data_IF_057059739009
#
_entry.id   IF_057059739009
#
_cell.length_a   1.000
_cell.length_b   1.000
_cell.length_c   1.000
_cell.angle_alpha   90.00
_cell.angle_beta   90.00
_cell.angle_gamma   90.00
#
_symmetry.space_group_name_H-M   'P 1'
#
loop_
_entity.id
_entity.type
_entity.pdbx_description
1 polymer ?
#
# COMPACT_ATOMS: atom_id res chain seq x y z
N UNK A 1 30.87 21.18 -10.39
CA UNK A 1 31.89 20.69 -11.41
C UNK A 1 30.85 19.67 -11.75
N UNK A 2 30.61 20.02 -13.22
CA UNK A 2 30.34 18.30 -13.51
C UNK A 2 31.28 16.72 -14.00
N UNK A 3 30.97 16.05 -14.22
CA UNK A 3 31.64 15.18 -14.54
C UNK A 3 30.14 14.05 -15.01
N UNK A 4 30.32 13.66 -16.42
CA UNK A 4 29.30 12.53 -17.07
C UNK A 4 30.42 11.85 -18.30
N UNK A 5 30.48 10.05 -18.01
CA UNK A 5 31.22 9.73 -19.24
C UNK A 5 30.70 8.38 -18.61
N UNK A 6 29.75 7.57 -19.37
CA UNK A 6 29.88 6.83 -21.01
C UNK A 6 30.77 5.53 -21.29
N UNK A 7 30.44 4.46 -20.77
CA UNK A 7 30.69 3.27 -21.92
C UNK A 7 31.97 3.13 -22.45
N UNK A 8 32.22 1.75 -22.35
CA UNK A 8 33.07 1.19 -23.27
C UNK A 8 33.06 -0.16 -23.31
N UNK A 9 32.60 -0.68 -24.96
CA UNK A 9 32.72 -2.13 -25.18
C UNK A 9 33.99 -3.10 -25.77
N UNK A 10 34.09 -4.47 -25.42
CA UNK A 10 35.15 -5.03 -26.29
C UNK A 10 35.15 -6.32 -26.67
N UNK A 11 35.15 -7.30 -27.98
CA UNK A 11 35.17 -8.43 -28.28
C UNK A 11 36.40 -8.94 -28.38
N UNK A 12 36.42 -10.40 -28.82
CA UNK A 12 35.47 -11.03 -28.06
C UNK A 12 36.93 -12.78 -27.83
N UNK A 13 36.32 -13.86 -27.04
CA UNK A 13 36.68 -14.81 -27.39
C UNK A 13 35.86 -16.45 -27.11
N UNK A 14 35.80 -17.40 -27.59
CA UNK A 14 35.02 -18.65 -27.86
C UNK A 14 35.66 -19.54 -26.81
N UNK A 15 34.88 -20.05 -25.95
CA UNK A 15 34.44 -22.00 -26.09
C UNK A 15 33.26 -21.86 -25.71
N UNK A 16 33.04 -23.56 -26.53
CA UNK A 16 31.92 -23.91 -26.72
C UNK A 16 31.52 -25.40 -25.71
N UNK A 17 30.41 -25.48 -25.27
CA UNK A 17 30.27 -26.75 -24.71
C UNK A 17 29.16 -27.29 -25.33
N UNK A 18 28.64 -28.13 -25.93
CA UNK A 18 27.08 -28.85 -26.46
C UNK A 18 26.30 -29.72 -25.34
N UNK A 19 24.95 -29.33 -26.02
CA UNK A 19 24.21 -29.88 -25.61
C UNK A 19 23.00 -30.19 -27.27
N UNK A 20 22.56 -31.15 -27.12
CA UNK A 20 21.66 -31.87 -28.35
C UNK A 20 20.16 -31.17 -28.89
N UNK A 21 19.78 -30.79 -29.69
CA UNK A 21 18.22 -30.39 -29.77
C UNK A 21 17.56 -31.05 -29.69
N UNK A 22 16.20 -31.19 -29.24
CA UNK A 22 15.18 -31.90 -29.95
C UNK A 22 13.99 -30.93 -30.67
N UNK A 23 13.13 -32.11 -31.73
CA UNK A 23 12.63 -32.52 -32.72
C UNK A 23 11.60 -31.19 -33.29
N UNK A 24 11.82 -30.76 -34.32
CA UNK A 24 10.85 -29.62 -34.74
C UNK A 24 9.92 -29.64 -35.94
N UNK A 25 8.62 -30.53 -35.96
CA UNK A 25 7.75 -30.87 -36.94
C UNK A 25 7.37 -29.25 -37.82
N UNK A 26 8.03 -28.98 -38.94
CA UNK A 26 7.67 -28.09 -39.39
C UNK A 26 5.84 -28.20 -40.22
N UNK A 27 4.94 -27.17 -40.23
CA UNK A 27 4.43 -27.43 -41.04
C UNK A 27 4.32 -25.78 -41.48
N UNK A 28 3.61 -25.50 -42.67
CA UNK A 28 3.70 -24.27 -43.11
C UNK A 28 2.51 -23.80 -43.96
N UNK A 29 1.67 -22.14 -44.09
CA UNK A 29 1.33 -21.88 -45.24
C UNK A 29 1.21 -20.08 -45.24
N UNK A 30 1.57 -19.84 -46.10
CA UNK A 30 1.42 -18.60 -46.71
C UNK A 30 0.52 -17.27 -46.23
N UNK A 31 1.53 -16.28 -45.81
CA UNK A 31 1.15 -15.01 -46.00
C UNK A 31 -0.42 -14.64 -46.43
N UNK A 32 -0.44 -13.56 -45.65
CA UNK A 32 -1.59 -12.35 -46.68
C UNK A 32 -1.43 -10.73 -46.10
N UNK A 33 -1.16 -9.94 -46.31
CA UNK A 33 -1.04 -8.33 -45.83
C UNK A 33 -2.10 -7.71 -45.52
N UNK A 34 -1.98 -7.33 -44.64
CA UNK A 34 -3.04 -5.70 -44.81
C UNK A 34 -2.58 -4.44 -43.18
N UNK A 35 -2.56 -3.40 -44.00
CA UNK A 35 -2.31 -2.30 -42.45
C UNK A 35 -3.23 -1.64 -42.06
N UNK A 36 -3.39 -1.21 -41.19
CA UNK A 36 -4.08 0.23 -40.28
C UNK A 36 -3.75 0.66 -39.06
N UNK A 37 -3.87 2.01 -38.84
CA UNK A 37 -3.11 2.55 -37.81
C UNK A 37 -4.48 3.02 -36.78
N UNK A 38 -4.79 2.29 -35.61
CA UNK A 38 -5.90 3.22 -34.64
C UNK A 38 -5.64 3.20 -33.73
N UNK A 39 -5.29 4.68 -32.58
CA UNK A 39 -4.69 4.85 -31.52
C UNK A 39 -5.93 4.69 -30.42
N UNK A 40 -6.07 3.94 -29.64
CA UNK A 40 -6.63 3.82 -28.53
C UNK A 40 -6.79 3.48 -26.99
N UNK A 41 -6.55 4.50 -26.15
CA UNK A 41 -6.33 4.29 -24.13
C UNK A 41 -7.73 3.52 -23.93
N UNK A 42 -7.48 2.23 -23.25
CA UNK A 42 -8.56 1.81 -22.48
C UNK A 42 -8.06 1.82 -20.65
N UNK A 43 -8.87 2.66 -20.33
CA UNK A 43 -8.61 1.93 -18.40
C UNK A 43 -8.99 0.62 -18.54
N UNK A 44 -8.29 0.38 -17.73
CA UNK A 44 -8.51 -0.64 -16.50
C UNK A 44 -9.53 -0.79 -15.48
N UNK A 45 -10.81 -1.45 -15.71
CA UNK A 45 -11.66 -1.87 -14.68
C UNK A 45 -11.98 -3.14 -14.02
N UNK A 46 -11.53 -3.23 -13.03
CA UNK A 46 -11.77 -4.64 -12.85
C UNK A 46 -13.09 -5.20 -12.74
N UNK A 47 -13.25 -6.17 -13.24
CA UNK A 47 -14.46 -7.09 -13.53
C UNK A 47 -15.02 -8.10 -12.35
N UNK A 48 -16.26 -7.51 -12.29
CA UNK A 48 -17.17 -8.44 -10.97
C UNK A 48 -18.33 -9.21 -12.09
N UNK A 49 -18.49 -9.93 -12.17
CA UNK A 49 -19.51 -10.80 -12.82
C UNK A 49 -20.34 -11.58 -11.72
N UNK A 50 -21.92 -10.73 -11.71
CA UNK A 50 -23.10 -11.90 -10.87
C UNK A 50 -24.08 -11.23 -11.78
N UNK A 51 -24.89 -12.31 -12.20
CA UNK A 51 -26.18 -12.10 -13.29
C UNK A 51 -27.22 -12.57 -12.16
N UNK A 52 -28.13 -11.62 -11.90
CA UNK A 52 -29.66 -12.34 -11.83
C UNK A 52 -30.49 -10.66 -12.42
N UNK A 53 -31.78 -11.43 -12.78
CA UNK A 53 -32.74 -10.58 -13.78
C UNK A 53 -33.97 -10.57 -12.74
N UNK A 54 -34.29 -9.29 -12.91
CA UNK A 54 -35.78 -8.96 -12.11
C UNK A 54 -36.39 -7.87 -12.76
N UNK A 55 -37.61 -7.88 -13.15
CA UNK A 55 -38.30 -6.82 -13.72
C UNK A 55 -38.70 -5.79 -12.53
N UNK A 56 -38.99 -4.89 -12.55
CA UNK A 56 -39.95 -3.74 -12.66
C UNK A 56 -40.28 -2.48 -12.86
N UNK A 57 -41.24 -1.73 -13.10
CA UNK A 57 -41.89 -0.63 -13.10
C UNK A 57 -41.14 0.72 -13.01
N UNK A 58 -40.55 1.68 -13.90
CA UNK A 58 -40.29 3.20 -14.08
C UNK A 58 -41.46 3.60 -13.16
N UNK A 59 -40.82 4.43 -12.16
CA UNK A 59 -41.30 5.97 -11.60
C UNK A 59 -39.92 6.87 -11.64
N UNK A 60 -40.49 8.30 -12.04
CA UNK A 60 -39.48 9.68 -12.42
C UNK A 60 -39.10 10.13 -10.96
N UNK A 61 -37.91 10.32 -10.46
CA UNK A 61 -37.37 10.97 -9.15
C UNK A 61 -36.43 11.94 -9.60
N UNK A 62 -36.53 13.42 -9.33
CA UNK A 62 -36.12 14.84 -9.50
C UNK A 62 -34.37 14.16 -9.56
N UNK A 63 -34.02 15.24 -9.92
CA UNK A 63 -31.91 14.90 -10.22
C UNK A 63 -31.74 15.74 -8.76
N UNK A 64 -30.72 14.55 -7.89
CA UNK A 64 -30.26 15.46 -7.02
C UNK A 64 -29.46 16.73 -7.06
N UNK A 65 -29.75 17.04 -5.81
CA UNK A 65 -29.24 18.66 -6.08
C UNK A 65 -27.84 18.98 -6.25
N UNK A 66 -27.11 19.62 -6.56
CA UNK A 66 -25.54 20.00 -6.72
C UNK A 66 -24.92 20.09 -5.50
N UNK A 67 -23.52 19.39 -5.14
CA UNK A 67 -23.25 19.32 -4.35
C UNK A 67 -22.69 20.39 -3.46
N UNK A 68 -22.25 21.17 -2.42
CA UNK A 68 -22.14 22.20 -1.93
C UNK A 68 -20.12 22.48 -2.23
N UNK A 69 -20.21 23.88 -2.94
CA UNK A 69 -19.03 24.22 -3.14
C UNK A 69 -17.89 24.32 -2.32
N UNK A 70 -17.37 23.42 -1.51
CA UNK A 70 -15.99 23.28 -0.70
C UNK A 70 -15.14 24.60 -1.22
N UNK A 71 -15.10 25.26 -0.40
CA UNK A 71 -13.71 26.11 -1.27
C UNK A 71 -12.45 25.24 -1.59
N UNK A 72 -11.94 25.27 -2.45
CA UNK A 72 -10.26 24.37 -2.86
C UNK A 72 -9.52 25.31 -1.76
N UNK A 73 -9.49 24.93 -0.53
CA UNK A 73 -8.36 25.24 0.77
C UNK A 73 -7.21 25.40 -0.58
N UNK A 74 -6.28 26.60 -0.43
CA UNK A 74 -5.32 26.95 -1.11
C UNK A 74 -4.29 25.86 -0.52
N UNK A 75 -3.49 25.65 -1.49
CA UNK A 75 -2.64 24.25 -1.52
C UNK A 75 -1.04 25.59 -1.70
N UNK A 76 -0.08 25.31 -0.92
CA UNK A 76 1.04 26.28 -0.93
C UNK A 76 2.17 24.66 -0.64
N UNK A 77 3.34 25.18 -1.03
CA UNK A 77 4.63 24.22 -1.03
C UNK A 77 4.41 23.52 0.14
N UNK A 78 4.86 22.26 0.63
CA UNK A 78 5.21 21.71 2.09
C UNK A 78 6.51 22.07 2.42
N UNK A 79 7.25 22.50 1.51
CA UNK A 79 8.37 22.80 1.91
C UNK A 79 8.84 24.32 2.17
N UNK A 80 9.89 23.76 2.74
CA UNK A 80 10.10 25.34 3.39
C UNK A 80 9.06 26.28 4.46
N UNK A 81 7.61 26.04 4.35
CA UNK A 81 6.64 27.00 4.69
C UNK A 81 6.90 27.01 6.47
N UNK A 82 6.27 28.49 7.08
CA UNK A 82 5.89 28.29 8.38
C UNK A 82 4.99 27.76 9.16
N UNK A 83 3.91 27.33 8.08
CA UNK A 83 2.81 26.52 8.82
C UNK A 83 2.94 25.41 8.76
N UNK A 84 4.62 24.30 8.25
CA UNK A 84 4.66 22.73 8.64
C UNK A 84 5.26 23.03 10.07
N UNK A 85 5.65 24.33 10.72
CA UNK A 85 6.35 23.94 11.77
C UNK A 85 5.57 23.87 13.06
N UNK A 86 4.25 25.38 13.19
CA UNK A 86 3.61 25.75 13.98
C UNK A 86 1.95 25.30 13.84
N UNK A 87 2.13 24.49 13.74
CA UNK A 87 1.00 22.74 13.46
C UNK A 87 0.60 22.99 15.15
N UNK A 88 0.02 23.83 16.08
CA UNK A 88 -0.50 23.32 17.42
C UNK A 88 -1.78 22.67 17.47
N UNK A 89 -2.36 22.37 15.90
CA UNK A 89 -4.20 21.70 15.86
C UNK A 89 -3.93 20.67 16.86
N UNK A 90 -4.78 20.90 17.88
CA UNK A 90 -4.66 20.08 18.96
C UNK A 90 -5.56 18.34 17.91
N UNK A 91 -5.40 17.16 19.10
CA UNK A 91 -5.54 16.48 18.25
C UNK A 91 -7.37 16.48 17.92
N UNK A 92 -7.91 16.64 18.56
CA UNK A 92 -9.71 16.20 18.74
C UNK A 92 -10.31 17.91 18.81
N UNK A 93 -9.37 19.02 17.87
CA UNK A 93 -10.34 20.14 17.82
C UNK A 93 -11.22 20.12 16.86
N UNK A 94 -12.97 20.10 17.15
CA UNK A 94 -14.11 20.32 16.58
C UNK A 94 -14.03 21.16 15.97
N UNK A 95 -13.95 22.16 15.98
CA UNK A 95 -13.12 23.30 14.54
C UNK A 95 -12.55 23.32 13.38
N UNK A 96 -11.74 22.02 13.80
CA UNK A 96 -11.11 21.81 12.41
C UNK A 96 -12.22 20.89 11.34
N UNK A 97 -12.63 21.55 10.38
CA UNK A 97 -13.42 20.55 9.03
C UNK A 97 -13.19 19.36 9.21
N UNK A 98 -14.36 18.37 9.08
CA UNK A 98 -14.79 17.34 9.06
C UNK A 98 -14.61 16.29 10.57
N UNK A 99 -13.28 16.84 11.10
CA UNK A 99 -13.29 16.18 12.89
C UNK A 99 -14.54 16.13 13.68
N UNK A 100 -15.30 17.50 13.49
CA UNK A 100 -16.28 17.44 14.73
C UNK A 100 -17.76 17.18 13.80
N UNK A 101 -17.23 16.72 12.74
CA UNK A 101 -18.82 16.36 12.28
C UNK A 101 -19.45 14.99 12.48
N UNK A 102 -20.67 15.03 12.99
CA UNK A 102 -21.55 13.88 13.60
C UNK A 102 -21.66 12.38 12.83
N UNK A 103 -21.42 12.52 11.76
CA UNK A 103 -20.91 10.89 10.93
C UNK A 103 -19.99 10.05 11.66
N UNK A 104 -18.81 11.01 12.48
CA UNK A 104 -18.26 10.24 13.46
C UNK A 104 -18.44 10.26 15.09
N UNK A 105 -19.45 10.40 14.82
CA UNK A 105 -19.87 9.90 16.68
C UNK A 105 -19.86 8.48 17.15
N UNK A 106 -19.54 7.56 16.48
CA UNK A 106 -19.61 6.24 16.80
C UNK A 106 -17.88 6.12 16.98
N UNK A 107 -17.21 7.28 16.63
CA UNK A 107 -15.54 6.98 16.64
C UNK A 107 -15.37 6.88 18.25
N UNK A 108 -14.45 6.08 18.85
CA UNK A 108 -13.95 5.86 19.86
C UNK A 108 -12.85 6.90 20.07
N UNK A 109 -12.67 7.67 21.63
CA UNK A 109 -11.46 7.93 21.66
C UNK A 109 -11.02 6.96 22.16
N UNK A 110 -9.26 7.39 22.30
CA UNK A 110 -7.94 6.67 22.60
C UNK A 110 -7.76 7.18 24.25
N UNK A 111 -7.20 6.27 24.97
CA UNK A 111 -6.71 6.35 25.83
C UNK A 111 -5.23 7.03 26.01
N UNK A 112 -4.53 6.75 24.70
CA UNK A 112 -3.21 6.62 24.80
C UNK A 112 -2.89 7.59 23.22
N UNK A 113 -3.28 9.08 23.36
CA UNK A 113 -2.89 9.41 22.18
C UNK A 113 -1.90 9.52 21.09
N UNK A 114 -1.15 9.06 19.99
CA UNK A 114 -0.54 8.64 18.84
C UNK A 114 -0.23 10.50 18.15
N UNK A 115 1.23 10.06 18.08
CA UNK A 115 1.35 10.67 16.52
C UNK A 115 1.31 9.71 15.26
N UNK A 116 0.45 9.82 14.51
CA UNK A 116 0.28 9.16 13.35
C UNK A 116 0.42 9.87 12.13
N UNK A 117 1.52 8.92 11.44
CA UNK A 117 1.47 9.89 10.05
C UNK A 117 0.25 8.41 9.22
N UNK A 118 -0.40 9.14 8.36
CA UNK A 118 -1.66 8.62 7.52
C UNK A 118 -1.04 8.57 5.63
N UNK A 119 -1.08 7.56 5.13
CA UNK A 119 -0.69 7.67 3.70
C UNK A 119 -1.63 6.40 2.71
N UNK A 120 -2.16 6.67 1.22
CA UNK A 120 -2.20 5.12 0.89
C UNK A 120 -2.11 5.58 -0.26
N UNK A 121 -2.04 4.45 -1.59
CA UNK A 121 -2.00 4.32 -3.05
C UNK A 121 -3.03 5.25 -3.60
N UNK A 122 -4.35 5.46 -3.28
CA UNK A 122 -5.25 6.16 -4.17
C UNK A 122 -5.45 7.92 -4.38
N UNK A 123 -4.65 8.25 -3.85
CA UNK A 123 -4.44 9.55 -3.51
C UNK A 123 -5.02 10.38 -2.58
N UNK A 124 -4.30 11.56 -1.58
CA UNK A 124 -4.92 12.42 -0.98
C UNK A 124 -6.19 12.96 -0.88
N UNK A 125 -6.40 12.62 -2.04
CA UNK A 125 -7.86 13.11 -2.44
C UNK A 125 -9.16 11.94 -2.87
N UNK A 126 -8.87 10.76 -2.17
CA UNK A 126 -9.85 9.68 -2.14
C UNK A 126 -10.69 10.29 -0.76
N UNK A 127 -12.10 9.95 -0.95
CA UNK A 127 -12.90 9.97 0.38
C UNK A 127 -12.29 9.12 1.69
N UNK A 128 -12.09 7.41 1.14
CA UNK A 128 -11.27 6.48 2.05
C UNK A 128 -10.30 7.18 3.09
N UNK A 129 -9.68 7.93 2.24
CA UNK A 129 -8.11 8.35 3.43
C UNK A 129 -8.71 9.68 4.32
N UNK A 130 -8.94 10.43 3.52
CA UNK A 130 -9.68 11.72 4.11
C UNK A 130 -11.04 11.43 5.10
N UNK A 131 -12.02 10.50 5.06
CA UNK A 131 -12.55 10.03 5.85
C UNK A 131 -11.66 9.18 7.04
N UNK A 132 -10.88 8.50 7.13
CA UNK A 132 -9.81 8.12 8.31
C UNK A 132 -9.11 9.37 8.88
N UNK A 133 -8.65 10.06 7.98
CA UNK A 133 -7.72 11.29 8.59
C UNK A 133 -8.85 11.78 9.40
N UNK A 134 -10.30 12.44 9.36
CA UNK A 134 -10.77 13.14 10.63
C UNK A 134 -11.40 12.16 11.54
N UNK A 135 -11.36 11.02 11.58
CA UNK A 135 -11.68 9.65 12.37
C UNK A 135 -10.52 9.55 13.25
N UNK A 136 -9.57 9.41 12.91
CA UNK A 136 -8.29 9.46 13.56
C UNK A 136 -7.70 10.53 14.50
N UNK A 137 -8.15 11.63 13.61
CA UNK A 137 -8.10 12.97 14.87
C UNK A 137 -9.45 13.13 15.53
N UNK A 138 -10.62 12.74 15.49
CA UNK A 138 -12.18 12.86 16.26
C UNK A 138 -11.58 11.43 17.38
N UNK A 139 -10.50 10.48 16.77
CA UNK A 139 -10.26 9.62 17.98
C UNK A 139 -9.22 10.14 19.24
N UNK A 140 -8.34 11.70 18.86
CA UNK A 140 -7.46 11.96 19.76
C UNK A 140 -6.14 11.81 19.53
N UNK A 141 -6.19 11.12 18.17
CA UNK A 141 -4.68 11.48 17.69
C UNK A 141 -3.79 11.93 16.82
N UNK A 142 -3.11 12.69 16.85
CA UNK A 142 -2.23 13.70 16.04
C UNK A 142 -2.25 13.30 14.95
N UNK A 143 -2.28 13.44 13.85
CA UNK A 143 -2.29 12.70 12.21
C UNK A 143 -1.70 14.13 11.27
N UNK A 144 -0.96 13.20 10.55
CA UNK A 144 -0.40 13.99 9.43
C UNK A 144 -0.11 13.21 8.12
N UNK A 145 -1.15 13.50 7.09
CA UNK A 145 -1.33 12.67 5.91
C UNK A 145 -0.38 13.08 4.96
N UNK A 146 0.45 12.18 4.46
CA UNK A 146 1.08 12.34 3.05
C UNK A 146 0.70 11.15 2.42
N UNK A 147 -0.04 12.09 1.69
CA UNK A 147 -0.56 10.65 0.41
C UNK A 147 0.09 11.36 -1.31
N UNK A 148 -0.19 10.37 -2.28
CA UNK A 148 0.33 10.83 -3.71
C UNK A 148 -0.51 11.59 -4.05
N UNK A 149 -0.06 12.35 -5.00
CA UNK A 149 -1.17 13.69 -5.89
C UNK A 149 -1.85 12.64 -6.81
N UNK A 150 -1.79 11.69 -7.53
CA UNK A 150 -2.17 10.66 -8.14
C UNK A 150 -2.79 9.29 -7.79
N UNK A 151 -3.51 8.43 -8.45
CA UNK A 151 -3.62 7.36 -7.67
C UNK A 151 -2.71 6.44 -8.59
N UNK A 152 -2.13 5.51 -7.43
CA UNK A 152 -0.60 4.56 -7.30
C UNK A 152 -0.90 3.33 -6.89
N UNK A 153 -1.82 3.08 -7.45
CA UNK A 153 -2.49 1.33 -7.26
C UNK A 153 -1.53 0.55 -8.48
N UNK A 154 -1.43 -0.58 -7.94
CA UNK A 154 -0.21 -1.69 -8.62
C UNK A 154 0.90 -1.27 -8.40
N UNK A 155 1.54 -0.42 -7.29
CA UNK A 155 2.84 -0.32 -7.83
C UNK A 155 3.76 -1.28 -6.57
N UNK A 156 3.52 -2.03 -5.30
CA UNK A 156 3.95 -3.09 -4.62
C UNK A 156 5.08 -1.65 -3.82
N UNK A 157 6.04 -2.07 -3.37
CA UNK A 157 7.41 -1.63 -2.68
C UNK A 157 7.98 -0.59 -3.66
N UNK A 158 7.67 -0.09 -4.71
CA UNK A 158 8.33 0.84 -5.32
C UNK A 158 8.07 1.83 -4.99
N UNK A 159 9.82 2.24 -4.80
CA UNK A 159 10.28 3.76 -4.35
C UNK A 159 10.43 5.02 -5.54
N UNK A 160 9.21 5.67 -6.28
CA UNK A 160 9.58 6.71 -7.06
C UNK A 160 9.39 7.84 -5.89
N UNK A 161 10.74 8.93 -6.54
CA UNK A 161 10.59 10.55 -6.51
C UNK A 161 10.39 10.95 -7.57
N UNK A 162 10.13 12.60 -6.72
CA UNK A 162 9.27 13.37 -8.61
C UNK A 162 10.82 13.54 -9.05
N UNK A 163 10.61 13.53 -10.49
CA UNK A 163 11.67 14.22 -11.19
C UNK A 163 11.80 16.04 -11.22
N UNK A 164 11.02 16.57 -11.16
CA UNK A 164 10.58 17.83 -11.43
C UNK A 164 10.04 18.77 -10.76
N UNK A 165 10.28 19.73 -9.82
CA UNK A 165 9.74 20.68 -9.15
C UNK A 165 8.16 20.81 -8.95
N UNK A 166 7.65 20.89 -10.33
CA UNK A 166 6.31 20.73 -10.00
C UNK A 166 5.60 19.67 -10.86
N UNK A 167 4.22 19.75 -10.09
CA UNK A 167 3.30 18.52 -11.30
C UNK A 167 3.12 18.76 -12.39
N UNK A 168 3.59 17.36 -13.02
CA UNK A 168 3.26 17.93 -14.72
C UNK A 168 2.20 17.57 -15.38
N UNK A 169 1.73 16.71 -14.59
CA UNK A 169 -0.15 15.94 -14.83
C UNK A 169 -0.74 16.12 -13.54
N UNK A 170 -2.58 16.73 -13.98
CA UNK A 170 -3.59 16.37 -12.89
C UNK A 170 -3.76 15.59 -11.95
N UNK A 171 -3.59 16.18 -11.06
CA UNK A 171 -3.75 15.07 -9.78
C UNK A 171 -4.77 14.50 -9.42
N UNK A 172 -5.14 13.41 -8.81
CA UNK A 172 -6.68 12.95 -8.56
C UNK A 172 -7.80 14.03 -8.55
N UNK A 173 -8.84 14.32 -9.67
CA UNK A 173 -9.86 15.10 -9.46
C UNK A 173 -9.96 16.28 -9.64
N UNK A 174 -8.38 16.36 -10.17
CA UNK A 174 -8.06 18.27 -10.39
C UNK A 174 -7.47 18.81 -8.94
N UNK A 175 -7.74 18.04 -7.85
CA UNK A 175 -6.99 18.60 -6.48
C UNK A 175 -5.68 18.87 -6.55
N UNK A 176 -5.26 18.73 -7.29
CA UNK A 176 -3.51 19.60 -7.23
C UNK A 176 -3.40 19.67 -9.04
N UNK A 177 -3.59 20.79 -9.35
CA UNK A 177 -3.29 20.86 -10.67
C UNK A 177 -2.03 21.53 -11.16
N UNK A 178 -1.89 20.93 -12.35
CA UNK A 178 -0.34 21.42 -13.41
C UNK A 178 0.46 22.66 -12.55
N UNK A 179 0.96 22.58 -12.35
CA UNK A 179 2.09 23.68 -12.05
C UNK A 179 1.94 23.92 -10.60
N UNK A 180 1.61 23.10 -9.93
CA UNK A 180 1.64 22.83 -8.12
C UNK A 180 2.71 22.34 -7.94
N UNK A 181 3.19 22.93 -6.56
CA UNK A 181 4.82 22.01 -6.12
C UNK A 181 4.97 20.65 -6.17
N UNK A 182 5.86 19.67 -6.14
CA UNK A 182 6.21 18.58 -5.86
C UNK A 182 5.46 17.76 -4.40
N UNK A 183 5.57 18.45 -3.65
CA UNK A 183 5.02 18.43 -2.55
C UNK A 183 3.94 19.65 -1.97
N UNK A 184 3.02 19.23 -0.99
CA UNK A 184 2.14 20.70 -1.30
C UNK A 184 1.42 20.20 0.50
N UNK A 185 0.29 21.36 0.84
CA UNK A 185 -0.09 20.90 1.71
C UNK A 185 -1.40 21.69 2.02
N UNK A 186 -2.64 21.88 2.78
CA UNK A 186 -3.62 22.69 2.55
C UNK A 186 -3.62 23.68 3.66
N UNK A 187 -3.71 24.94 3.35
CA UNK A 187 -3.20 25.51 4.36
C UNK A 187 -4.51 25.87 5.64
N UNK A 188 -5.69 25.77 5.11
CA UNK A 188 -6.38 25.08 6.34
C UNK A 188 -6.72 24.48 7.24
N UNK A 189 -5.58 23.32 6.71
CA UNK A 189 -5.28 22.18 7.59
C UNK A 189 -4.19 21.67 7.61
N UNK A 190 -3.11 22.09 7.97
CA UNK A 190 -1.36 21.52 7.99
C UNK A 190 -1.36 20.22 7.70
N UNK A 191 -1.88 19.49 8.30
CA UNK A 191 -2.05 18.04 8.36
C UNK A 191 -2.17 17.22 7.37
N UNK A 192 -2.93 18.01 6.20
CA UNK A 192 -3.33 17.47 4.84
C UNK A 192 -2.27 17.69 3.66
N UNK A 193 -1.56 16.59 3.60
CA UNK A 193 -0.71 17.03 2.55
C UNK A 193 -0.72 15.92 1.29
N UNK A 194 -0.21 16.33 0.22
CA UNK A 194 0.61 15.55 -0.94
C UNK A 194 2.01 15.13 -1.01
N UNK A 195 2.41 14.53 -1.82
CA UNK A 195 3.37 14.22 -2.20
C UNK A 195 3.34 13.32 -3.60
N UNK A 196 4.46 13.85 -4.62
CA UNK A 196 4.23 13.60 -6.02
C UNK A 196 5.30 12.50 -5.76
N UNK A 197 5.37 11.13 -5.55
CA UNK A 197 6.00 9.75 -5.57
C UNK A 197 4.74 8.65 -5.41
N UNK A 198 5.47 7.18 -5.13
CA UNK A 198 4.82 6.18 -5.13
C UNK A 198 4.59 6.14 -3.80
N UNK A 199 3.89 5.49 -3.04
CA UNK A 199 2.80 5.00 -1.35
C UNK A 199 4.09 4.88 -0.98
N UNK A 200 5.02 4.18 -0.90
CA UNK A 200 6.23 4.12 -0.10
C UNK A 200 7.44 5.20 -0.12
N UNK A 201 7.45 5.75 -1.35
CA UNK A 201 7.89 7.63 -1.67
C UNK A 201 7.38 8.28 -0.56
N UNK A 202 5.87 8.06 0.02
CA UNK A 202 5.52 9.28 0.57
C UNK A 202 5.50 8.48 1.99
N UNK A 203 5.26 7.97 2.13
CA UNK A 203 5.66 6.76 3.62
C UNK A 203 7.62 7.64 3.68
N UNK A 204 8.24 7.47 3.40
CA UNK A 204 9.50 7.71 3.63
C UNK A 204 9.53 9.61 3.67
N UNK A 205 8.97 10.16 2.70
CA UNK A 205 8.90 11.39 2.51
C UNK A 205 8.17 12.10 3.68
N UNK A 206 7.24 11.35 4.53
CA UNK A 206 6.84 11.57 5.93
C UNK A 206 7.72 11.45 7.34
N UNK A 207 8.13 10.18 7.26
CA UNK A 207 8.99 10.02 8.13
C UNK A 207 10.44 11.25 8.38
N UNK A 208 11.18 11.19 6.88
CA UNK A 208 12.45 12.11 6.46
C UNK A 208 12.30 13.40 6.92
N UNK A 209 11.21 14.14 6.35
CA UNK A 209 11.02 15.24 6.52
C UNK A 209 9.48 15.85 7.13
N UNK A 210 8.63 15.34 6.78
CA UNK A 210 7.23 16.14 7.43
C UNK A 210 6.89 16.37 8.84
N UNK A 211 7.16 14.79 8.93
CA UNK A 211 7.27 14.50 10.61
C UNK A 211 7.62 14.97 11.80
N UNK A 212 9.15 15.33 11.42
CA UNK A 212 10.21 16.07 12.37
C UNK A 212 9.53 17.24 12.61
N UNK A 213 8.99 18.39 11.62
CA UNK A 213 8.33 19.41 12.08
C UNK A 213 7.15 19.38 12.43
N UNK A 214 6.04 18.65 11.94
CA UNK A 214 4.77 18.20 12.42
C UNK A 214 4.37 18.13 13.81
N UNK A 215 5.28 17.32 14.45
CA UNK A 215 5.62 16.69 15.30
C UNK A 215 6.36 17.43 16.51
N UNK A 216 6.95 17.73 15.90
CA UNK A 216 8.23 19.38 17.01
C UNK A 216 9.23 17.90 17.56
N UNK A 217 9.42 17.21 16.60
CA UNK A 217 10.22 15.71 17.19
C UNK A 217 11.80 16.47 17.05
N UNK A 218 12.06 16.97 16.57
CA UNK A 218 13.45 17.62 16.46
C UNK A 218 14.47 18.16 17.42
N UNK A 219 13.83 17.24 18.82
CA UNK A 219 14.57 17.40 20.08
C UNK A 219 15.00 15.68 20.37
N UNK A 220 14.36 14.65 19.42
CA UNK A 220 14.52 13.44 19.72
C UNK A 220 15.57 12.51 18.29
N UNK A 221 16.67 12.41 19.50
CA UNK A 221 18.03 11.66 18.78
C UNK A 221 17.27 10.19 18.34
N UNK A 222 15.81 10.14 17.40
CA UNK A 222 14.84 9.38 17.29
C UNK A 222 14.88 8.78 15.81
N UNK A 223 15.07 7.61 15.03
CA UNK A 223 15.02 7.43 13.81
C UNK A 223 13.34 7.62 13.39
N UNK A 224 12.58 7.68 13.98
CA UNK A 224 11.35 7.16 13.49
C UNK A 224 10.32 9.28 13.60
N UNK A 225 11.20 9.88 13.77
CA UNK A 225 10.67 11.61 14.25
C UNK A 225 9.47 11.71 14.64
N UNK A 226 9.41 10.67 16.03
CA UNK A 226 8.56 10.59 17.30
C UNK A 226 7.25 10.46 16.72
N UNK A 227 6.95 9.08 15.61
CA UNK A 227 5.87 9.31 15.08
C UNK A 227 5.67 7.51 15.89
N UNK A 228 4.54 7.15 16.45
CA UNK A 228 4.47 6.18 16.84
C UNK A 228 3.51 5.03 16.02
N UNK A 229 2.91 4.85 14.92
CA UNK A 229 2.43 4.57 13.83
C UNK A 229 2.20 5.18 12.51
N UNK A 230 2.21 4.29 11.81
CA UNK A 230 1.72 4.42 9.96
C UNK A 230 1.00 3.73 10.14
N UNK A 231 -0.04 4.26 9.41
CA UNK A 231 -1.51 4.04 8.79
C UNK A 231 -1.09 4.56 7.42
N UNK A 232 -1.73 2.82 6.55
CA UNK A 232 -1.93 3.50 5.41
C UNK A 232 -3.23 2.77 4.96
N UNK A 233 -3.93 3.58 3.84
CA UNK A 233 -5.13 3.27 3.54
C UNK A 233 -6.09 4.16 4.27
N UNK A 234 -7.54 3.94 4.23
CA UNK A 234 -8.20 2.49 3.51
C UNK A 234 -8.02 2.89 1.91
N UNK A 235 -7.68 1.74 1.09
CA UNK A 235 -7.00 1.08 -0.21
C UNK A 235 -8.74 1.53 -0.72
N UNK A 236 -9.15 1.75 -1.35
CA UNK A 236 -10.29 1.67 -2.63
C UNK A 236 -10.21 -0.10 -3.11
N UNK A 237 -10.51 -0.68 -2.49
CA UNK A 237 -10.40 -2.41 -2.69
C UNK A 237 -9.69 -3.20 -1.90
N UNK A 238 -10.21 -4.15 -1.96
CA UNK A 238 -9.41 -5.41 -0.56
C UNK A 238 -8.14 -5.56 -1.30
N UNK A 239 -6.87 -6.06 -0.22
CA UNK A 239 -6.03 -6.32 -0.66
C UNK A 239 -5.80 -8.12 0.14
N UNK A 240 -5.60 -8.87 -0.36
CA UNK A 240 -5.87 -10.23 0.18
C UNK A 240 -4.57 -11.54 -0.10
N UNK A 241 -4.23 -11.52 0.78
CA UNK A 241 -3.05 -12.72 0.63
C UNK A 241 -1.70 -11.93 0.19
N UNK A 242 -0.74 -12.72 0.63
CA UNK A 242 0.49 -12.65 0.22
C UNK A 242 1.27 -11.76 -0.71
N UNK A 243 0.30 -12.66 -2.44
CA UNK A 243 0.72 -11.84 -3.32
C UNK A 243 0.35 -10.38 -3.68
N UNK A 244 -0.23 -9.95 -2.47
CA UNK A 244 -0.39 -8.24 -2.69
C UNK A 244 0.53 -7.89 -2.34
N UNK A 245 1.16 -8.27 -1.70
CA UNK A 245 2.33 -7.19 -1.25
C UNK A 245 3.49 -6.99 -2.41
N UNK A 246 3.03 -8.02 -3.24
CA UNK A 246 3.90 -7.78 -4.78
C UNK A 246 3.24 -6.21 -6.00
N UNK A 247 1.98 -5.89 -5.32
CA UNK A 247 1.37 -5.00 -6.40
C UNK A 247 0.43 -3.79 -5.70
N UNK A 248 0.18 -4.30 -4.15
CA UNK A 248 -0.55 -3.05 -3.30
C UNK A 248 0.13 -1.87 -3.22
N UNK A 249 -0.03 -0.82 -3.49
CA UNK A 249 0.87 0.07 -2.64
C UNK A 249 0.33 0.38 -1.57
N UNK A 250 -1.07 0.18 -1.12
CA UNK A 250 -1.18 0.63 0.38
C UNK A 250 -0.85 -0.37 1.19
N UNK A 251 -0.11 -1.44 0.85
CA UNK A 251 0.91 -2.69 1.57
C UNK A 251 2.35 -2.29 1.09
N UNK A 252 2.63 -1.95 0.51
CA UNK A 252 4.12 -1.21 -0.28
C UNK A 252 4.28 -0.35 1.10
N UNK A 253 3.25 0.83 1.46
CA UNK A 253 4.02 1.99 1.68
C UNK A 253 4.13 1.83 3.48
N UNK A 254 3.25 0.95 3.93
CA UNK A 254 2.98 -0.24 5.50
C UNK A 254 3.91 -0.60 5.67
N UNK A 255 4.43 -1.46 4.40
CA UNK A 255 5.87 -2.38 4.39
C UNK A 255 7.20 -1.27 4.60
N UNK A 256 7.58 -0.30 4.30
CA UNK A 256 8.34 0.35 4.36
C UNK A 256 8.17 0.74 5.24
N UNK A 257 7.27 1.41 6.56
CA UNK A 257 7.42 2.47 7.37
C UNK A 257 7.90 0.71 8.70
N UNK A 258 7.42 -0.55 8.25
CA UNK A 258 8.22 -1.31 9.26
C UNK A 258 9.73 -1.52 9.49
N UNK A 259 10.24 -1.88 7.80
CA UNK A 259 11.37 -1.71 7.33
C UNK A 259 12.50 -0.33 8.17
N UNK A 260 11.95 0.23 7.68
CA UNK A 260 12.14 2.13 8.64
C UNK A 260 12.03 2.19 10.60
N UNK A 261 11.41 0.64 10.73
CA UNK A 261 11.91 0.63 12.10
C UNK A 261 10.30 1.66 12.76
N UNK A 262 9.08 1.63 12.24
CA UNK A 262 8.02 2.46 12.30
C UNK A 262 6.97 1.29 12.82
N UNK A 263 6.01 1.01 13.21
CA UNK A 263 4.56 0.06 13.53
C UNK A 263 3.96 0.53 12.65
N UNK A 264 3.69 -0.40 11.91
CA UNK A 264 2.60 0.12 10.86
C UNK A 264 1.47 -1.05 10.33
N UNK A 265 0.10 -0.50 10.10
CA UNK A 265 -1.39 -0.62 9.74
C UNK A 265 -1.77 -0.71 8.36
N UNK A 266 -1.37 -0.90 7.11
CA UNK A 266 -2.33 -1.40 6.12
C UNK A 266 -3.55 -1.82 6.38
N UNK A 267 -4.61 -0.71 5.93
CA UNK A 267 -6.31 -1.22 5.70
C UNK A 267 -6.61 -0.98 4.56
N UNK A 268 -7.39 -1.90 3.61
CA UNK A 268 -8.11 -2.18 2.59
C UNK A 268 -9.67 -2.14 2.88
N UNK A 269 -10.24 -1.74 1.80
CA UNK A 269 -12.10 -2.00 2.02
C UNK A 269 -12.25 -2.06 0.84
N UNK A 270 -13.55 -3.36 0.26
CA UNK A 270 -13.91 -3.44 -0.86
C UNK A 270 -15.11 -2.08 -0.50
N UNK A 271 -14.61 -0.92 -1.07
CA UNK A 271 -15.31 0.48 -1.25
C UNK A 271 -15.85 1.13 -2.87
N UNK A 272 -16.38 2.04 -2.99
CA UNK A 272 -16.50 2.60 -4.53
C UNK A 272 -15.50 3.76 -4.44
N UNK A 273 -15.14 4.06 -5.45
CA UNK A 273 -13.85 5.05 -6.01
C UNK A 273 -14.46 6.29 -6.17
N UNK A 274 -14.03 7.09 -5.15
CA UNK A 274 -15.08 7.95 -4.64
C UNK A 274 -13.94 9.34 -4.16
N UNK A 275 -14.40 10.69 -4.64
CA UNK A 275 -13.67 11.76 -4.62
C UNK A 275 -14.16 12.48 -3.06
N UNK A 276 -12.78 13.07 -2.32
CA UNK A 276 -13.58 13.83 -0.81
C UNK A 276 -14.43 14.67 -0.79
N UNK A 277 -14.91 15.89 -2.11
CA UNK A 277 -15.74 15.95 -1.94
C UNK A 277 -17.42 15.62 -2.10
N UNK A 278 -17.46 14.50 -2.52
CA UNK A 278 -18.51 13.40 -1.95
C UNK A 278 -18.65 13.12 -0.80
N UNK A 279 -17.83 13.34 0.36
CA UNK A 279 -18.12 12.60 1.45
C UNK A 279 -19.16 13.43 2.38
N UNK A 280 -20.12 12.62 2.70
CA UNK A 280 -21.45 13.42 3.62
C UNK A 280 -21.21 13.03 4.99
N UNK A 281 -20.12 14.10 5.74
CA UNK A 281 -19.50 14.00 6.68
C UNK A 281 -20.81 14.06 7.97
N UNK A 282 -22.15 14.08 7.90
CA UNK A 282 -22.79 14.53 8.78
C UNK A 282 -23.77 12.74 8.81
N UNK A 283 -23.85 11.76 7.96
CA UNK A 283 -24.25 10.59 7.86
C UNK A 283 -23.26 9.47 8.18
N UNK A 284 -23.56 9.24 9.26
CA UNK A 284 -22.40 7.85 9.74
C UNK A 284 -22.80 6.48 8.72
N UNK A 285 -23.78 6.32 7.81
CA UNK A 285 -23.72 5.23 6.46
C UNK A 285 -23.43 5.81 5.49
N UNK A 286 -22.69 7.06 5.44
CA UNK A 286 -21.51 6.79 4.47
C UNK A 286 -20.53 5.81 4.51
N UNK A 287 -20.61 5.06 3.10
CA UNK A 287 -19.65 3.73 3.22
C UNK A 287 -18.05 4.35 3.81
N UNK A 288 -17.43 5.35 3.04
CA UNK A 288 -16.49 5.98 3.75
C UNK A 288 -15.86 6.61 4.73
N UNK A 289 -17.00 6.80 5.71
CA UNK A 289 -17.13 7.60 6.99
C UNK A 289 -17.63 6.47 7.92
N UNK A 290 -18.18 5.30 7.61
CA UNK A 290 -18.37 4.14 8.16
C UNK A 290 -17.11 3.14 8.24
N UNK A 291 -16.44 2.86 7.03
CA UNK A 291 -15.12 2.29 7.29
C UNK A 291 -13.66 2.80 7.85
N UNK A 292 -14.06 4.10 7.68
CA UNK A 292 -13.16 5.33 8.35
C UNK A 292 -13.53 5.20 10.04
N UNK A 293 -14.77 4.88 10.54
CA UNK A 293 -15.07 4.69 11.72
C UNK A 293 -14.66 3.68 12.57
N UNK A 294 -14.59 2.22 11.71
CA UNK A 294 -14.49 0.64 12.33
C UNK A 294 -12.99 0.99 12.04
N UNK A 295 -11.98 1.54 11.33
CA UNK A 295 -10.37 1.53 11.14
C UNK A 295 -10.02 2.62 12.32
N UNK A 296 -10.47 3.34 12.46
CA UNK A 296 -10.33 4.37 13.58
C UNK A 296 -10.31 3.82 14.84
N UNK A 297 -11.13 3.42 14.80
CA UNK A 297 -11.89 2.48 16.37
C UNK A 297 -11.19 0.91 16.39
N UNK A 298 -10.33 0.38 15.53
CA UNK A 298 -9.47 -0.78 15.17
C UNK A 298 -8.16 -0.44 15.56
N UNK A 299 -7.71 0.88 14.85
CA UNK A 299 -6.19 1.64 15.37
C UNK A 299 -6.10 2.07 16.72
N UNK A 300 -7.40 2.52 17.10
CA UNK A 300 -7.28 3.27 18.40
C UNK A 300 -7.14 1.62 19.67
N UNK A 301 -8.44 0.93 19.34
CA UNK A 301 -8.25 -0.44 20.38
C UNK A 301 -6.89 -1.41 20.57
N UNK A 302 -6.53 -1.15 19.30
CA UNK A 302 -5.43 -2.43 19.34
C UNK A 302 -3.83 -1.81 19.90
N UNK A 303 -4.26 0.01 20.05
CA UNK A 303 -3.10 0.74 20.08
C UNK A 303 -2.97 0.95 21.76
N UNK A 304 -3.88 0.81 22.09
CA UNK A 304 -4.51 1.17 23.85
C UNK A 304 -4.23 0.11 24.37
N UNK A 305 -4.76 -1.07 24.12
CA UNK A 305 -4.32 -2.43 24.77
C UNK A 305 -3.13 -2.86 24.37
N UNK A 306 -2.11 -2.64 23.26
CA UNK A 306 -0.81 -2.67 23.13
C UNK A 306 0.12 -2.43 23.98
N UNK A 307 -0.16 -0.75 24.80
CA UNK A 307 0.16 0.36 25.14
C UNK A 307 -0.05 0.03 26.62
N UNK A 308 -1.41 -0.65 27.19
CA UNK A 308 -2.04 -1.06 28.57
C UNK A 308 -1.02 -0.61 30.07
N UNK A 309 -0.07 -1.23 29.52
CA UNK A 309 0.85 -1.57 30.44
C UNK A 309 1.94 -0.70 30.64
N UNK A 310 2.47 -0.13 29.73
CA UNK A 310 3.52 0.65 29.29
C UNK A 310 3.19 1.65 27.99
N UNK A 311 2.87 2.87 28.18
CA UNK A 311 2.24 3.86 27.58
C UNK A 311 3.33 4.65 26.50
N UNK A 312 4.51 3.97 27.02
CA UNK A 312 6.06 3.96 26.01
C UNK A 312 6.05 3.00 24.98
N UNK A 313 5.21 1.80 24.94
CA UNK A 313 5.47 0.79 24.54
C UNK A 313 5.19 1.48 22.97
N UNK A 314 6.18 0.09 22.26
CA UNK A 314 5.80 0.27 20.49
C UNK A 314 4.55 -0.87 20.71
N UNK A 315 3.34 -0.08 19.65
CA UNK A 315 2.50 -0.76 19.14
C UNK A 315 2.53 -2.24 18.65
N UNK A 316 3.68 -2.35 17.54
CA UNK A 316 4.00 -3.66 17.41
C UNK A 316 5.32 -3.86 17.84
N UNK A 317 6.23 -5.11 17.94
CA UNK A 317 7.44 -5.75 17.80
C UNK A 317 8.38 -4.71 16.64
N UNK A 318 9.66 -4.63 16.66
CA UNK A 318 10.18 -4.18 15.27
C UNK A 318 10.25 -5.78 14.56
N UNK A 319 10.13 -5.14 12.88
CA UNK A 319 10.00 -6.32 12.07
C UNK A 319 8.06 -6.44 11.49
N UNK A 320 7.41 -6.49 12.59
CA UNK A 320 6.20 -6.65 12.36
C UNK A 320 5.30 -5.43 12.19
N UNK A 321 4.13 -6.08 11.19
CA UNK A 321 3.26 -4.87 10.59
C UNK A 321 2.02 -5.94 10.58
N UNK A 322 1.02 -5.28 9.95
CA UNK A 322 -0.55 -5.55 10.16
C UNK A 322 -1.30 -5.00 8.81
N UNK A 323 -2.16 -5.79 8.80
CA UNK A 323 -2.77 -5.98 7.49
C UNK A 323 -4.72 -5.77 7.65
N UNK A 324 -5.26 -5.07 7.32
CA UNK A 324 -7.01 -5.05 7.92
C UNK A 324 -7.29 -4.88 6.27
N UNK A 325 -9.00 -6.10 5.77
CA UNK A 325 -9.26 -5.68 4.96
C UNK A 325 -10.98 -5.97 5.76
N UNK A 326 -11.84 -5.03 4.60
CA UNK A 326 -13.67 -4.82 5.03
C UNK A 326 -14.26 -5.60 3.57
N UNK A 327 -15.00 -6.22 4.18
CA UNK A 327 -16.14 -6.87 2.84
C UNK A 327 -16.65 -5.80 2.51
N UNK A 328 -17.46 -5.72 1.57
CA UNK A 328 -18.57 -4.17 1.07
C UNK A 328 -19.64 -4.56 2.00
N UNK A 329 -19.71 -3.16 3.16
CA UNK A 329 -20.36 -2.85 4.26
C UNK A 329 -21.73 -2.11 3.06
N UNK A 330 -22.62 -2.07 4.21
CA UNK A 330 -24.17 -1.42 3.72
C UNK A 330 -23.43 0.43 3.89
N UNK A 331 -23.59 1.41 2.55
CA UNK A 331 -24.92 0.91 1.89
C UNK A 331 -24.68 0.30 0.71
N UNK A 332 -23.70 0.24 0.41
CA UNK A 332 -23.62 -0.45 -1.03
C UNK A 332 -22.65 -1.98 -1.68
N UNK A 333 -23.21 -2.60 -0.07
CA UNK A 333 -23.48 -4.20 -0.09
C UNK A 333 -23.72 -4.27 1.43
N UNK A 334 -24.13 -5.76 2.00
CA UNK A 334 -25.11 -6.26 2.33
C UNK A 334 -24.61 -6.18 3.72
N UNK A 335 -23.40 -6.18 4.28
CA UNK A 335 -22.88 -6.49 5.74
C UNK A 335 -23.36 -4.82 6.64
N UNK A 336 -24.15 -5.58 7.59
CA UNK A 336 -24.60 -4.43 8.44
C UNK A 336 -23.42 -4.56 9.64
N UNK A 337 -23.51 -5.39 10.45
CA UNK A 337 -23.06 -5.85 11.98
C UNK A 337 -21.42 -6.62 11.79
N UNK A 338 -20.87 -6.06 11.45
CA UNK A 338 -19.26 -6.03 11.08
C UNK A 338 -18.43 -6.77 12.12
N UNK A 339 -18.06 -8.40 12.46
CA UNK A 339 -17.70 -9.01 13.31
C UNK A 339 -15.41 -8.98 12.92
N UNK A 340 -14.81 -8.95 14.03
CA UNK A 340 -13.70 -9.18 13.62
C UNK A 340 -13.12 -10.43 13.70
N UNK A 341 -12.13 -10.50 13.10
CA UNK A 341 -11.63 -11.88 13.07
C UNK A 341 -9.84 -11.93 12.69
N UNK A 342 -8.88 -12.66 13.96
CA UNK A 342 -7.91 -12.69 13.66
C UNK A 342 -7.86 -13.62 12.69
N UNK A 343 -6.86 -13.31 11.46
CA UNK A 343 -6.58 -14.09 10.37
C UNK A 343 -5.46 -14.56 10.19
N UNK A 344 -4.49 -15.20 9.02
CA UNK A 344 -3.44 -15.05 8.79
C UNK A 344 -3.17 -15.02 7.26
N UNK A 345 -2.45 -14.78 6.24
CA UNK A 345 -2.70 -14.39 4.96
C UNK A 345 -3.04 -14.92 4.40
N UNK A 346 -2.10 -16.00 4.33
CA UNK A 346 -2.23 -17.37 3.27
C UNK A 346 -3.64 -18.19 3.54
N UNK A 347 -4.42 -19.05 3.05
CA UNK A 347 -5.32 -20.07 3.57
C UNK A 347 -6.39 -19.53 2.26
N UNK A 348 -6.51 -20.32 1.43
CA UNK A 348 -7.47 -20.23 -0.14
C UNK A 348 -7.04 -18.76 -0.59
N UNK A 349 -5.74 -18.52 0.12
CA UNK A 349 -5.13 -16.92 -1.05
C UNK A 349 -4.84 -17.31 -2.01
N UNK A 350 -5.01 -16.43 -3.39
CA UNK A 350 -4.97 -16.29 -4.64
C UNK A 350 -3.44 -15.59 -5.35
N UNK A 351 -3.31 -16.05 -5.98
CA UNK A 351 -2.11 -15.66 -7.21
C UNK A 351 -2.62 -15.39 -8.47
N UNK A 352 -2.14 -14.42 -9.04
CA UNK A 352 -3.03 -14.51 -10.64
C UNK A 352 -2.11 -15.76 -12.10
N UNK A 353 -3.65 -16.36 -12.41
CA UNK A 353 -2.96 -16.99 -13.72
C UNK A 353 -3.28 -16.26 -14.84
N UNK A 354 -2.02 -16.04 -15.98
CA UNK A 354 -2.36 -15.68 -16.99
C UNK A 354 -3.34 -16.72 -17.81
N UNK A 355 -4.18 -15.86 -18.49
CA UNK A 355 -4.98 -17.26 -19.56
C UNK A 355 -5.34 -16.09 -20.53
N UNK A 356 -5.92 -16.77 -21.86
CA UNK A 356 -6.03 -15.68 -22.97
C UNK A 356 -7.33 -16.08 -22.89
N UNK A 357 -7.65 -14.26 -23.70
CA UNK A 357 -9.14 -14.18 -23.62
C UNK A 357 -9.37 -14.84 -25.06
N UNK A 358 -10.62 -15.62 -24.80
CA UNK A 358 -11.35 -16.59 -26.27
C UNK A 358 -11.38 -15.23 -26.98
N UNK A 359 -12.38 -13.75 -26.58
CA UNK A 359 -12.94 -13.23 -27.49
C UNK A 359 -12.34 -12.11 -28.26
N UNK A 360 -10.89 -12.11 -27.18
CA UNK A 360 -9.86 -10.94 -28.11
C UNK A 360 -8.79 -11.27 -28.08
N UNK A 361 -8.70 -12.58 -27.93
CA UNK A 361 -7.18 -12.88 -28.79
C UNK A 361 -6.14 -12.45 -27.52
N UNK A 362 -6.39 -11.71 -26.64
CA UNK A 362 -5.23 -11.10 -25.30
C UNK A 362 -5.43 -11.84 -24.37
N UNK A 363 -3.59 -12.04 -23.80
CA UNK A 363 -3.73 -11.74 -22.43
C UNK A 363 -4.45 -12.00 -21.19
N UNK A 364 -4.76 -11.93 -20.32
CA UNK A 364 -5.43 -11.74 -19.33
C UNK A 364 -5.28 -12.36 -18.02
N UNK A 365 -6.02 -12.21 -16.75
CA UNK A 365 -5.67 -12.20 -15.71
C UNK A 365 -7.12 -13.26 -15.35
N UNK A 366 -6.58 -14.63 -14.27
CA UNK A 366 -7.47 -15.41 -13.79
C UNK A 366 -7.31 -15.72 -12.03
N UNK A 367 -8.04 -15.67 -11.19
CA UNK A 367 -7.61 -16.60 -9.42
C UNK A 367 -7.15 -17.94 -9.95
N UNK A 368 -5.87 -17.88 -9.24
CA UNK A 368 -5.53 -19.38 -8.99
C UNK A 368 -4.81 -19.23 -7.67
N UNK A 369 -5.89 -20.62 -6.82
CA UNK A 369 -5.31 -21.12 -5.42
C UNK A 369 -4.01 -21.84 -6.04
N UNK A 370 -3.16 -21.44 -5.33
CA UNK A 370 -1.74 -22.62 -5.17
C UNK A 370 -1.25 -22.94 -4.07
N UNK A 371 -0.79 -24.03 -3.67
CA UNK A 371 0.10 -24.67 -3.07
C UNK A 371 0.95 -24.04 -2.33
N UNK A 372 1.53 -23.52 -3.40
CA UNK A 372 2.88 -22.53 -2.85
C UNK A 372 2.96 -21.16 -1.73
N UNK A 373 1.66 -20.22 -2.27
CA UNK A 373 0.69 -19.03 -1.58
C UNK A 373 -0.10 -19.67 -0.43
N UNK A 374 -0.43 -21.02 -0.12
CA UNK A 374 -1.05 -21.18 0.93
C UNK A 374 -0.01 -21.87 1.72
N UNK A 375 0.68 -22.40 1.55
CA UNK A 375 1.89 -23.39 2.41
C UNK A 375 2.00 -22.78 3.50
N UNK A 376 2.07 -23.35 4.71
CA UNK A 376 1.79 -23.28 5.89
C UNK A 376 3.32 -23.64 6.50
N UNK A 377 4.65 -22.00 6.20
CA UNK A 377 5.86 -22.77 6.58
C UNK A 377 6.10 -21.66 7.66
N UNK A 378 5.47 -20.82 7.95
CA UNK A 378 5.27 -19.84 9.51
C UNK A 378 3.96 -19.24 9.71
N UNK A 379 4.27 -18.80 11.07
CA UNK A 379 2.94 -18.46 11.97
C UNK A 379 1.99 -19.44 12.62
N UNK A 380 0.81 -19.10 12.65
CA UNK A 380 0.00 -19.66 13.46
C UNK A 380 -0.88 -20.21 12.28
N UNK A 381 -1.01 -21.68 12.03
CA UNK A 381 -1.71 -22.56 11.01
C UNK A 381 -3.21 -22.68 11.55
N UNK A 382 -3.51 -22.17 12.60
CA UNK A 382 -5.01 -22.78 12.76
C UNK A 382 -6.06 -21.53 12.48
N UNK A 383 -5.92 -20.49 12.42
CA UNK A 383 -5.97 -18.84 11.85
C UNK A 383 -6.41 -19.59 10.46
N UNK A 384 -7.90 -18.89 10.56
CA UNK A 384 -8.34 -18.96 9.24
C UNK A 384 -7.66 -17.42 7.76
N UNK A 385 -7.82 -17.97 6.88
CA UNK A 385 -7.13 -17.21 5.61
C UNK A 385 -7.59 -15.72 5.42
N UNK A 386 -7.68 -14.60 5.70
CA UNK A 386 -7.92 -13.80 4.89
C UNK A 386 -8.92 -13.63 3.65
N UNK A 387 -8.50 -14.19 2.59
CA UNK A 387 -9.33 -14.08 1.60
C UNK A 387 -10.65 -15.16 1.86
N UNK A 388 -10.17 -15.94 2.61
CA UNK A 388 -11.95 -16.81 3.34
C UNK A 388 -12.49 -16.33 3.90
N UNK A 389 -12.09 -15.82 4.76
CA UNK A 389 -13.03 -14.42 6.02
C UNK A 389 -13.64 -13.19 5.32
N UNK A 390 -13.27 -12.81 4.10
CA UNK A 390 -14.06 -12.29 3.44
C UNK A 390 -14.54 -12.32 2.25
N UNK A 391 -14.04 -13.27 1.77
CA UNK A 391 -15.66 -13.53 0.73
C UNK A 391 -16.39 -15.09 1.40
N UNK A 392 -16.44 -14.97 2.56
CA UNK A 392 -17.66 -16.12 2.95
C UNK A 392 -18.85 -15.45 2.87
N UNK A 393 -19.12 -14.73 3.28
CA UNK A 393 -19.98 -13.31 3.62
C UNK A 393 -21.03 -13.53 4.87
N UNK A 394 -20.00 -13.36 5.76
CA UNK A 394 -20.57 -13.66 6.80
C UNK A 394 -20.75 -12.09 7.96
N UNK A 395 -20.14 -11.48 6.93
CA UNK A 395 -20.09 -9.79 7.55
C UNK A 395 -18.68 -9.80 8.39
N UNK A 396 -17.82 -9.96 7.76
CA UNK A 396 -16.26 -10.21 8.73
C UNK A 396 -15.33 -9.06 7.94
N UNK A 397 -14.80 -8.60 9.25
CA UNK A 397 -13.66 -7.70 9.30
C UNK A 397 -12.17 -8.96 9.47
N UNK A 398 -10.82 -8.97 8.11
CA UNK A 398 -10.03 -9.65 8.40
C UNK A 398 -9.01 -9.11 9.32
N UNK A 399 -8.26 -9.26 10.01
CA UNK A 399 -7.02 -8.43 10.51
C UNK A 399 -5.32 -9.71 10.45
N UNK A 400 -4.52 -9.46 9.96
CA UNK A 400 -3.85 -10.39 9.81
C UNK A 400 -2.30 -9.73 9.97
N UNK A 401 -1.50 -9.96 10.68
CA UNK A 401 0.19 -9.81 10.73
C UNK A 401 1.00 -10.44 9.75
N UNK A 402 2.02 -10.11 9.79
CA UNK A 402 2.99 -9.87 8.64
C UNK A 402 4.10 -9.24 9.30
N UNK A 403 5.47 -10.26 8.74
CA UNK A 403 7.08 -10.11 9.40
C UNK A 403 7.86 -9.46 7.97
N UNK A 404 8.79 -8.43 7.87
CA UNK A 404 9.94 -8.26 7.16
C UNK A 404 10.89 -9.08 6.93
N UNK A 405 10.90 -9.96 8.13
CA UNK A 405 12.02 -11.25 8.33
C UNK A 405 11.77 -12.09 6.92
N UNK A 406 12.52 -12.36 6.35
CA UNK A 406 12.40 -13.10 5.29
C UNK A 406 13.32 -14.51 4.75
N UNK A 407 13.61 -14.31 6.27
CA UNK A 407 14.96 -15.66 6.17
C UNK A 407 13.94 -16.76 6.20
N UNK A 408 14.40 -17.94 5.49
CA UNK A 408 13.90 -19.31 5.36
C UNK A 408 13.76 -20.39 6.00
N UNK A 409 12.70 -20.28 7.27
CA UNK A 409 12.40 -20.80 8.42
C UNK A 409 13.34 -21.63 8.97
N UNK A 410 14.05 -21.91 9.70
CA UNK A 410 15.47 -22.62 9.96
C UNK A 410 14.40 -24.53 10.09
N UNK A 411 13.90 -24.80 11.09
CA UNK A 411 12.77 -26.10 10.30
C UNK A 411 12.46 -26.30 9.85
N UNK A 412 12.45 -25.70 8.58
CA UNK A 412 12.02 -25.99 7.29
C UNK A 412 13.23 -26.55 6.21
N UNK A 413 14.00 -25.53 6.58
CA UNK A 413 15.58 -25.64 5.82
C UNK A 413 16.80 -26.27 6.76
N UNK A 414 16.76 -26.83 7.45
CA UNK A 414 18.04 -27.64 8.25
C UNK A 414 18.84 -28.09 7.39
N UNK A 415 18.11 -29.45 6.58
CA UNK A 415 18.90 -30.09 5.91
C UNK A 415 19.67 -29.68 4.29
N UNK A 416 18.74 -28.69 3.66
CA UNK A 416 19.60 -27.30 2.82
C UNK A 416 20.65 -26.65 3.78
N UNK A 417 20.33 -25.96 4.88
CA UNK A 417 21.56 -25.45 4.92
C UNK A 417 22.76 -26.14 5.23
N UNK A 418 22.52 -27.14 6.02
CA UNK A 418 23.45 -27.70 5.95
C UNK A 418 25.01 -28.17 4.63
N UNK A 419 23.50 -28.39 4.11
CA UNK A 419 24.21 -28.84 2.37
C UNK A 419 24.88 -27.79 1.60
N UNK A 420 24.03 -26.54 2.11
CA UNK A 420 24.51 -25.10 1.74
C UNK A 420 25.49 -24.74 2.05
N UNK A 421 26.08 -25.06 3.16
CA UNK A 421 27.17 -24.52 3.80
C UNK A 421 28.34 -25.51 3.80
N UNK A 422 28.09 -26.57 3.71
CA UNK A 422 29.05 -27.87 3.60
C UNK A 422 29.76 -27.32 1.79
N UNK A 423 28.54 -26.78 0.89
CA UNK A 423 28.43 -26.40 -0.30
C UNK A 423 29.82 -25.55 -0.56
N UNK A 424 29.27 -24.28 0.21
CA UNK A 424 30.28 -23.09 -0.26
C UNK A 424 31.52 -23.19 0.68
N UNK A 425 31.40 -24.21 1.31
CA UNK A 425 33.15 -24.40 2.14
C UNK A 425 34.23 -25.19 0.87
N UNK A 426 33.27 -25.96 -0.04
CA UNK A 426 34.31 -26.78 -0.78
C UNK A 426 34.19 -25.79 -1.88
N UNK A 427 33.97 -24.96 -2.49
CA UNK A 427 33.74 -23.75 -3.33
C UNK A 427 35.13 -22.83 -3.10
N UNK A 428 35.17 -22.03 -1.72
CA UNK A 428 36.25 -21.51 -0.68
C UNK A 428 37.31 -22.48 -0.97
N UNK A 429 37.64 -23.72 0.01
CA UNK A 429 38.91 -24.29 0.11
C UNK A 429 39.20 -24.40 -1.66
N UNK A 430 38.78 -24.49 -2.49
CA UNK A 430 39.12 -24.70 -4.35
C UNK A 430 39.49 -23.51 -4.43
N UNK A 431 39.43 -22.29 -3.78
CA UNK A 431 39.38 -21.16 -4.62
C UNK A 431 41.29 -20.95 -3.89
N UNK A 432 41.16 -21.16 -2.72
CA UNK A 432 42.47 -20.94 -2.30
C UNK A 432 43.85 -21.58 -3.00
N UNK A 433 43.19 -23.21 -3.21
CA UNK A 433 44.20 -24.12 -3.93
C UNK A 433 44.78 -23.14 -5.15
N UNK A 434 43.96 -22.28 -6.48
CA UNK A 434 44.19 -21.47 -6.81
C UNK A 434 45.32 -20.47 -7.06
N UNK A 435 44.94 -20.54 -6.16
CA UNK A 435 45.54 -18.88 -5.50
C UNK A 435 47.48 -19.16 -5.22
N UNK A 436 47.72 -20.09 -4.63
CA UNK A 436 49.06 -20.66 -3.94
C UNK A 436 49.87 -21.29 -5.41
N UNK A 437 48.93 -21.95 -6.69
CA UNK A 437 49.57 -21.86 -7.67
C UNK A 437 50.12 -21.27 -8.60
N UNK A 438 49.35 -20.24 -8.56
CA UNK A 438 50.02 -18.80 -9.22
C UNK A 438 51.52 -17.72 -8.76
N UNK A 439 51.06 -18.09 -7.06
CA UNK A 439 52.40 -17.64 -6.12
C UNK A 439 53.57 -18.20 -6.84
N UNK A 440 53.64 -19.98 -7.07
CA UNK A 440 54.64 -20.76 -7.28
C UNK A 440 55.52 -20.53 -8.17
N UNK A 441 54.44 -19.55 -9.56
CA UNK A 441 54.73 -19.59 -11.04
C UNK A 441 55.35 -18.29 -11.37
N UNK A 442 55.99 -17.42 -10.18
CA UNK A 442 56.60 -16.34 -10.52
C UNK A 442 58.17 -15.81 -9.90
N UNK A 443 58.50 -16.93 -8.99
CA UNK A 443 59.92 -17.42 -8.44
C UNK A 443 60.87 -18.07 -9.35
N UNK A 444 60.79 -18.56 -10.57
CA UNK A 444 61.39 -18.68 -11.49
C UNK A 444 61.86 -18.31 -12.83
N UNK A 445 62.69 -17.61 -13.07
CA UNK A 445 63.20 -16.60 -13.46
C UNK A 445 64.39 -16.50 -13.59
#
# INVERSE_FOLDING_TARGET
>A
MKFFSVLTAALVSSVSVSSKPLDLRQLASSSTSNSASATSTSSLSAASSASASTSTSSSATSPPPPPPVVPSGTIINSYNSSLSYNSTASADDSSVYGVGATGFDGVQKSKIPLNIVLTNDDSWASANVRALYYALRRAGHRVLMVSPSHNQSGKGGTVVLPTELNITSEGRGGFVPVGSPFAGLNVSDPGLRYFNGTPAACSGWALDHDAQYFFNATSRNDSTAGVDLVVSGPNEGTNLGPFLYTLSGTIGASYFAVERGVPSIAISASTDIRQYTSLNLSDPNDESIKIATYSANFVTTVSDEAKSSNSSARILPLGIGLTVNYPKIVPTGNCTDLTWVHTRLTGKAIVDRFVVNATTGLPTYANYVSDGVNACIAGNCSLPGETDVISNGKCQASASIYSVDYDAPTGKTADLIAALTDGISSLNSNATSFSSNRANTTASA
#
